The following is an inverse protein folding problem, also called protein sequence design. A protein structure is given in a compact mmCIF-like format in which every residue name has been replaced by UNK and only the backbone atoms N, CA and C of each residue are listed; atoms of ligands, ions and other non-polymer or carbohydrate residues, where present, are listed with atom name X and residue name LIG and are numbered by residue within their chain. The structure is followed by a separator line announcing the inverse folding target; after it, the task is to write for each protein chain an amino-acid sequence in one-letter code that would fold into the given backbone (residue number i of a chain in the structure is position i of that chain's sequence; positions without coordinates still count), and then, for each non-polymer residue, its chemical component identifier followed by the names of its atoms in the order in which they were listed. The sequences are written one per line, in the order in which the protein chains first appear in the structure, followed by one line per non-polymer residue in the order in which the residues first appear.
data_IF_761508665612
#
_entry.id   IF_761508665612
#
_cell.length_a   1.000
_cell.length_b   1.000
_cell.length_c   1.000
_cell.angle_alpha   90.00
_cell.angle_beta   90.00
_cell.angle_gamma   90.00
#
_symmetry.space_group_name_H-M   'P 1'
#
loop_
_entity.id
_entity.type
_entity.pdbx_description
1 polymer ?
#
# COMPACT_ATOMS: atom_id res chain seq x y z
N UNK A 1 -4.45 -10.66 23.02
CA UNK A 1 -3.62 -10.15 22.01
C UNK A 1 -3.55 -10.90 20.87
N UNK A 2 -3.28 -10.72 19.36
CA UNK A 2 -2.74 -11.24 18.68
C UNK A 2 -2.03 -10.35 17.27
N UNK A 3 -1.42 -11.41 16.39
CA UNK A 3 -0.46 -10.32 15.32
C UNK A 3 -1.26 -10.14 14.52
N UNK A 4 -2.12 -10.55 13.78
CA UNK A 4 -2.41 -10.71 12.58
C UNK A 4 -2.08 -11.47 11.66
N UNK A 5 -1.47 -12.52 12.16
CA UNK A 5 -0.97 -13.46 11.59
C UNK A 5 -1.70 -14.81 10.95
N UNK A 6 -2.58 -15.19 10.39
CA UNK A 6 -3.54 -15.94 9.94
C UNK A 6 -3.16 -17.95 9.86
N UNK A 7 -3.55 -18.10 11.27
CA UNK A 7 -3.33 -20.02 11.62
C UNK A 7 -3.62 -20.69 10.20
N UNK A 8 -5.36 -20.87 10.02
CA UNK A 8 -5.98 -21.32 9.86
C UNK A 8 -6.92 -20.62 9.00
N UNK A 9 -7.71 -21.22 8.03
CA UNK A 9 -9.49 -20.75 7.50
C UNK A 9 -10.34 -22.16 7.71
N UNK A 10 -11.76 -21.49 7.95
CA UNK A 10 -12.71 -22.39 8.70
C UNK A 10 -14.11 -21.96 8.70
N UNK A 11 -14.81 -23.23 7.87
CA UNK A 11 -15.66 -22.90 7.55
C UNK A 11 -17.28 -22.81 8.84
N UNK A 12 -18.06 -22.30 8.25
CA UNK A 12 -19.09 -21.68 9.50
C UNK A 12 -20.18 -23.01 9.32
N UNK A 13 -20.17 -23.64 10.12
CA UNK A 13 -20.89 -25.19 10.31
C UNK A 13 -22.24 -24.34 10.53
N UNK A 14 -22.27 -23.54 11.90
CA UNK A 14 -23.70 -22.75 11.50
C UNK A 14 -24.02 -21.97 12.66
N UNK A 15 -24.83 -20.62 11.98
CA UNK A 15 -25.35 -19.54 12.67
C UNK A 15 -26.35 -19.38 13.41
N UNK A 16 -26.43 -19.34 14.98
CA UNK A 16 -27.62 -18.83 15.65
C UNK A 16 -27.54 -17.27 15.56
N UNK A 17 -28.53 -16.98 16.39
CA UNK A 17 -29.14 -15.60 16.62
C UNK A 17 -27.52 -14.76 17.35
N UNK A 18 -26.96 -15.69 18.58
CA UNK A 18 -26.30 -15.02 18.83
C UNK A 18 -24.83 -16.23 19.49
N UNK A 19 -24.91 -17.90 18.70
CA UNK A 19 -23.91 -18.70 18.68
C UNK A 19 -23.17 -18.60 17.28
N UNK A 20 -22.34 -18.45 17.41
CA UNK A 20 -21.44 -19.42 16.00
C UNK A 20 -20.56 -20.36 16.37
N UNK A 21 -20.85 -21.68 15.58
CA UNK A 21 -20.02 -22.88 15.26
C UNK A 21 -18.68 -22.46 14.01
N UNK A 22 -17.90 -23.07 13.98
CA UNK A 22 -16.81 -23.13 13.09
C UNK A 22 -16.37 -24.82 12.78
N UNK A 23 -16.01 -25.04 11.89
CA UNK A 23 -14.99 -26.69 12.10
C UNK A 23 -13.72 -25.70 12.65
N UNK A 24 -13.16 -26.91 13.19
CA UNK A 24 -11.71 -26.91 14.12
C UNK A 24 -10.93 -27.51 13.46
N UNK A 25 -9.89 -26.50 13.08
CA UNK A 25 -8.70 -26.81 12.62
C UNK A 25 -7.68 -27.89 13.31
N UNK A 26 -7.27 -28.38 12.50
CA UNK A 26 -6.92 -29.44 13.49
C UNK A 26 -5.89 -29.45 13.91
N UNK A 27 -4.61 -28.14 13.68
CA UNK A 27 -3.65 -27.30 14.36
C UNK A 27 -4.24 -26.64 15.58
N UNK A 28 -5.44 -26.29 15.95
CA UNK A 28 -6.08 -26.10 17.38
C UNK A 28 -6.54 -27.16 18.01
N UNK A 29 -5.28 -27.78 18.34
CA UNK A 29 -5.48 -28.65 19.69
C UNK A 29 -5.07 -28.20 20.77
N UNK A 30 -4.57 -27.39 21.12
CA UNK A 30 -4.28 -26.67 22.36
C UNK A 30 -5.29 -25.55 22.56
N UNK A 31 -6.49 -25.75 22.45
CA UNK A 31 -7.39 -24.87 22.98
C UNK A 31 -8.11 -25.68 24.08
N UNK A 32 -8.84 -24.40 24.83
CA UNK A 32 -9.47 -24.46 26.57
C UNK A 32 -11.03 -23.67 26.19
N UNK A 33 -12.10 -24.39 26.55
CA UNK A 33 -13.14 -23.30 27.25
C UNK A 33 -12.13 -22.24 27.72
N UNK A 34 -12.74 -20.82 26.90
CA UNK A 34 -12.66 -19.24 27.70
C UNK A 34 -11.07 -19.01 27.27
N UNK A 35 -10.70 -19.96 25.86
CA UNK A 35 -9.83 -19.76 24.94
C UNK A 35 -10.12 -18.38 24.02
N UNK A 36 -9.39 -17.44 23.71
CA UNK A 36 -9.54 -16.49 22.57
C UNK A 36 -8.92 -16.59 20.98
N UNK A 37 -10.23 -16.59 20.51
CA UNK A 37 -9.47 -16.79 19.14
C UNK A 37 -10.13 -15.42 18.10
N UNK A 38 -9.50 -15.20 17.35
CA UNK A 38 -9.51 -14.03 16.60
C UNK A 38 -9.91 -14.56 15.26
N UNK A 39 -11.81 -14.49 15.14
CA UNK A 39 -12.51 -14.89 13.75
C UNK A 39 -12.87 -13.73 13.14
N UNK A 40 -12.06 -14.36 11.39
CA UNK A 40 -11.44 -12.91 11.17
C UNK A 40 -10.93 -11.52 11.46
N UNK A 41 -10.86 -11.41 12.52
CA UNK A 41 -10.03 -10.28 12.96
C UNK A 41 -11.55 -9.59 14.52
N UNK A 42 -11.88 -10.82 14.75
CA UNK A 42 -13.24 -10.62 15.98
C UNK A 42 -12.45 -11.48 16.91
N UNK A 43 -12.17 -11.04 17.96
CA UNK A 43 -11.46 -11.56 18.79
C UNK A 43 -13.41 -12.59 19.88
N UNK A 44 -13.40 -13.52 20.13
CA UNK A 44 -14.14 -14.07 20.47
C UNK A 44 -13.56 -15.22 21.23
N UNK A 45 -14.53 -15.72 22.13
CA UNK A 45 -14.04 -16.68 23.27
C UNK A 45 -14.60 -18.11 23.37
N UNK A 46 -14.12 -19.44 23.41
CA UNK A 46 -14.03 -20.69 23.25
C UNK A 46 -15.20 -21.17 23.90
N UNK A 47 -16.27 -21.22 23.86
CA UNK A 47 -17.43 -21.70 25.17
C UNK A 47 -17.74 -23.50 24.39
N UNK A 48 -17.23 -24.08 23.36
CA UNK A 48 -17.64 -25.13 23.64
C UNK A 48 -16.83 -25.62 22.30
N UNK A 49 -15.86 -26.90 22.07
CA UNK A 49 -15.67 -27.33 21.29
C UNK A 49 -15.73 -29.04 21.35
N UNK A 50 -15.44 -30.01 20.16
CA UNK A 50 -15.34 -31.06 20.26
C UNK A 50 -13.86 -31.43 18.80
N UNK A 51 -13.91 -32.95 18.39
CA UNK A 51 -12.80 -33.20 17.35
C UNK A 51 -13.20 -32.30 16.14
N UNK A 52 -14.20 -31.83 15.81
CA UNK A 52 -14.66 -30.78 14.76
C UNK A 52 -15.37 -29.59 14.87
N UNK A 53 -15.49 -28.92 15.54
CA UNK A 53 -15.67 -28.29 15.95
C UNK A 53 -15.54 -27.03 16.54
N UNK A 54 -15.37 -25.78 17.01
CA UNK A 54 -15.53 -24.80 17.86
C UNK A 54 -16.57 -23.72 17.58
N UNK A 55 -17.62 -23.77 18.95
CA UNK A 55 -18.59 -23.12 19.62
C UNK A 55 -18.21 -21.52 19.96
N UNK A 56 -18.86 -20.67 19.66
CA UNK A 56 -18.81 -18.87 20.14
C UNK A 56 -20.10 -18.49 20.38
N UNK A 57 -20.27 -18.13 21.37
CA UNK A 57 -21.15 -17.28 21.79
C UNK A 57 -21.00 -15.28 21.48
N UNK A 58 -21.55 -14.75 20.49
CA UNK A 58 -21.26 -13.38 19.66
C UNK A 58 -22.61 -12.98 20.16
N UNK A 59 -22.31 -11.57 21.19
CA UNK A 59 -22.91 -10.40 20.87
C UNK A 59 -23.41 -9.88 20.08
N UNK A 60 -24.81 -9.38 20.05
CA UNK A 60 -25.71 -8.61 19.14
C UNK A 60 -24.90 -6.94 18.30
N UNK A 61 -24.32 -6.33 19.31
CA UNK A 61 -23.14 -5.53 19.00
C UNK A 61 -22.10 -5.70 17.94
N UNK A 62 -21.01 -7.08 18.19
CA UNK A 62 -20.42 -7.35 17.35
C UNK A 62 -20.87 -7.74 16.35
N UNK A 63 -21.95 -8.78 16.10
CA UNK A 63 -22.90 -9.17 14.68
C UNK A 63 -23.58 -7.71 14.11
N UNK A 64 -23.56 -6.77 14.49
CA UNK A 64 -23.83 -5.26 14.04
C UNK A 64 -22.54 -4.63 13.59
N UNK A 65 -21.62 -4.98 13.95
CA UNK A 65 -20.48 -3.75 13.80
C UNK A 65 -19.29 -4.26 12.75
N UNK A 66 -19.68 -5.72 12.57
CA UNK A 66 -18.50 -6.36 12.23
C UNK A 66 -19.71 -7.43 10.76
N UNK A 67 -18.01 -7.83 9.95
CA UNK A 67 -18.84 -8.83 8.94
C UNK A 67 -19.28 -9.73 9.69
N UNK A 68 -19.12 -10.52 10.65
CA UNK A 68 -20.09 -11.74 10.59
C UNK A 68 -20.87 -11.46 10.86
N UNK A 69 -21.57 -10.26 11.31
CA UNK A 69 -23.38 -10.51 11.12
C UNK A 69 -24.19 -10.83 9.65
N UNK A 70 -23.25 -10.12 8.42
CA UNK A 70 -23.24 -10.98 7.61
C UNK A 70 -23.43 -12.03 6.72
N UNK A 71 -22.24 -12.77 7.89
CA UNK A 71 -21.62 -14.08 7.16
C UNK A 71 -22.84 -15.02 7.13
N UNK A 72 -23.07 -16.21 6.79
CA UNK A 72 -23.95 -17.79 6.39
C UNK A 72 -23.01 -18.88 6.83
N UNK A 73 -24.12 -19.88 7.20
CA UNK A 73 -23.24 -21.12 7.16
C UNK A 73 -22.41 -21.43 5.44
N UNK A 74 -21.66 -21.81 5.78
CA UNK A 74 -21.08 -23.15 4.43
C UNK A 74 -19.74 -21.15 4.15
N UNK A 75 -20.05 -19.86 4.91
CA UNK A 75 -19.12 -18.71 4.42
C UNK A 75 -17.30 -19.62 5.40
N UNK A 76 -16.43 -18.99 4.64
CA UNK A 76 -14.92 -19.20 5.18
C UNK A 76 -15.17 -17.84 5.70
N UNK A 77 -13.93 -17.89 7.29
CA UNK A 77 -13.31 -17.21 8.13
C UNK A 77 -12.17 -17.43 8.14
N UNK A 78 -10.94 -16.02 8.35
CA UNK A 78 -9.58 -16.68 9.04
C UNK A 78 -10.06 -16.72 10.56
N UNK A 79 -9.13 -17.39 10.98
CA UNK A 79 -8.75 -17.91 12.39
C UNK A 79 -7.10 -17.43 12.68
N UNK A 80 -7.21 -16.54 13.95
CA UNK A 80 -5.34 -16.93 14.84
C UNK A 80 -6.19 -16.57 16.11
N UNK A 81 -5.16 -18.31 17.00
CA UNK A 81 -5.25 -18.22 18.32
C UNK A 81 -4.89 -16.96 19.25
N UNK A 82 -4.73 -16.73 20.48
CA UNK A 82 -3.95 -15.96 21.09
C UNK A 82 -2.55 -16.13 21.03
N UNK A 83 -1.98 -15.00 20.91
CA UNK A 83 -0.23 -15.23 21.31
C UNK A 83 0.22 -15.81 22.46
N UNK A 84 1.28 -16.61 22.38
CA UNK A 84 1.65 -16.40 23.72
C UNK A 84 2.66 -15.52 24.18
N UNK A 85 3.01 -15.77 25.40
CA UNK A 85 3.52 -14.53 25.55
C UNK A 85 5.39 -14.99 25.33
N UNK A 86 5.63 -15.79 24.98
CA UNK A 86 6.64 -16.42 24.63
C UNK A 86 6.49 -16.91 23.04
N UNK A 87 5.54 -16.26 22.15
CA UNK A 87 5.33 -16.53 20.85
C UNK A 87 6.33 -15.15 20.54
N UNK A 88 6.36 -15.23 18.92
CA UNK A 88 7.21 -14.53 17.77
C UNK A 88 6.25 -13.43 17.40
N UNK A 89 6.15 -12.26 17.55
CA UNK A 89 5.59 -11.04 17.00
C UNK A 89 6.15 -10.73 15.55
N UNK A 90 5.47 -10.93 14.64
CA UNK A 90 5.73 -11.31 13.41
C UNK A 90 5.02 -10.37 12.29
N UNK A 91 3.49 -10.10 13.15
CA UNK A 91 2.85 -8.55 12.70
C UNK A 91 2.68 -7.17 13.38
N UNK A 92 1.86 -7.43 13.89
CA UNK A 92 1.54 -5.88 14.66
C UNK A 92 0.56 -5.69 15.99
N UNK A 93 0.20 -5.09 16.85
CA UNK A 93 -0.64 -5.66 18.05
C UNK A 93 -2.00 -5.22 17.36
N UNK A 94 -2.57 -6.69 16.88
CA UNK A 94 -3.86 -6.33 16.93
C UNK A 94 -4.64 -7.38 18.41
N UNK A 95 -5.57 -6.19 19.02
CA UNK A 95 -6.80 -6.47 19.70
C UNK A 95 -7.59 -7.62 19.55
N UNK A 96 -8.45 -7.53 18.48
CA UNK A 96 -9.38 -8.74 17.83
C UNK A 96 -10.66 -7.61 18.04
N UNK A 97 -10.57 -6.20 18.45
CA UNK A 97 -11.59 -4.84 18.25
C UNK A 97 -11.91 -4.53 16.76
N UNK A 98 -12.66 -4.75 15.74
CA UNK A 98 -12.86 -4.41 14.86
C UNK A 98 -13.74 -2.94 15.08
N UNK A 99 -13.30 -2.29 14.33
CA UNK A 99 -13.53 -0.84 14.42
C UNK A 99 -14.71 -0.25 13.66
N UNK A 100 -14.64 -0.89 12.25
CA UNK A 100 -15.60 -0.59 11.05
C UNK A 100 -15.53 -1.94 10.45
N UNK A 101 -16.17 -1.71 9.11
CA UNK A 101 -16.57 -2.21 8.03
C UNK A 101 -16.16 -2.11 6.73
N UNK A 102 -15.08 -1.99 5.70
CA UNK A 102 -14.59 -1.50 4.49
C UNK A 102 -15.64 -2.32 3.63
N UNK A 103 -15.57 -2.15 2.39
CA UNK A 103 -16.16 -2.54 0.85
C UNK A 103 -14.83 -2.74 0.45
N UNK A 104 -14.81 -3.51 -0.80
CA UNK A 104 -13.82 -3.81 -1.57
C UNK A 104 -14.51 -3.46 -2.84
N UNK A 105 -13.01 -2.12 -3.53
CA UNK A 105 -13.83 -1.13 -4.17
C UNK A 105 -12.94 -1.89 -5.26
N UNK A 106 -12.01 -2.27 -5.57
CA UNK A 106 -10.89 -3.15 -6.60
C UNK A 106 -9.78 -4.28 -6.17
N UNK A 107 -9.72 -5.37 -6.45
CA UNK A 107 -8.58 -6.61 -6.57
C UNK A 107 -8.03 -6.55 -7.95
N UNK A 108 -7.13 -5.94 -8.20
CA UNK A 108 -6.17 -5.93 -9.16
C UNK A 108 -4.95 -7.10 -9.48
N UNK A 109 -4.35 -7.65 -10.45
CA UNK A 109 -2.66 -7.85 -10.12
C UNK A 109 -2.34 -6.92 -9.73
N UNK A 110 -1.37 -6.98 -9.13
CA UNK A 110 0.20 -5.82 -8.76
C UNK A 110 0.48 -6.87 -10.28
N UNK A 111 0.54 -5.83 -10.98
CA UNK A 111 1.60 -6.43 -12.19
C UNK A 111 3.03 -6.38 -11.48
N UNK A 112 4.13 -7.07 -11.85
CA UNK A 112 5.39 -7.04 -12.05
C UNK A 112 5.30 -5.87 -12.80
N UNK A 113 5.58 -4.17 -12.28
CA UNK A 113 5.60 -3.43 -13.28
C UNK A 113 6.25 -3.91 -14.68
N UNK A 114 5.58 -4.05 -15.43
CA UNK A 114 5.83 -4.42 -16.99
C UNK A 114 4.84 -3.65 -17.61
N UNK A 115 5.32 -3.41 -19.07
CA UNK A 115 4.59 -2.33 -19.64
C UNK A 115 3.56 -2.69 -20.83
N UNK A 116 2.89 -1.82 -20.52
CA UNK A 116 1.82 -2.65 -21.86
C UNK A 116 2.49 -2.29 -23.46
N UNK A 117 2.20 -2.77 -24.56
CA UNK A 117 2.80 -2.67 -25.56
C UNK A 117 2.53 -1.37 -26.04
N UNK A 118 3.46 -0.83 -26.84
CA UNK A 118 3.54 0.67 -27.91
C UNK A 118 2.32 0.91 -29.06
N UNK A 119 1.51 1.77 -29.03
CA UNK A 119 0.96 2.26 -30.41
C UNK A 119 2.16 2.07 -31.10
N UNK A 120 1.98 1.80 -32.57
CA UNK A 120 2.84 1.78 -33.41
C UNK A 120 2.69 3.08 -34.27
N UNK A 121 4.15 3.44 -34.80
CA UNK A 121 3.96 4.93 -35.49
C UNK A 121 3.56 5.15 -36.89
N UNK A 122 2.28 5.71 -37.62
CA UNK A 122 2.12 6.32 -38.63
C UNK A 122 0.22 6.22 -38.65
N UNK A 123 -0.32 6.91 -38.68
CA UNK A 123 -1.63 7.40 -39.29
C UNK A 123 -1.86 9.19 -39.02
N UNK A 124 -1.52 10.09 -39.74
CA UNK A 124 -1.90 11.58 -39.37
C UNK A 124 -3.30 11.86 -39.77
N UNK A 125 -3.16 13.03 -39.00
CA UNK A 125 -4.48 14.20 -38.94
C UNK A 125 -6.21 13.83 -39.18
N UNK A 126 -6.21 14.72 -38.27
CA UNK A 126 -7.80 15.25 -38.35
C UNK A 126 -9.48 14.65 -38.42
N UNK A 127 -9.38 14.59 -36.26
CA UNK A 127 -10.78 14.93 -36.09
C UNK A 127 -11.44 15.24 -34.37
N UNK A 128 -12.27 16.40 -34.99
CA UNK A 128 -13.22 16.61 -33.48
C UNK A 128 -12.32 16.99 -32.31
N UNK A 129 -12.67 17.55 -31.50
CA UNK A 129 -12.85 17.80 -30.09
C UNK A 129 -13.32 17.01 -29.55
N UNK A 130 -13.33 16.20 -28.72
CA UNK A 130 -13.87 14.79 -27.80
C UNK A 130 -12.96 14.66 -26.68
N UNK A 131 -13.25 15.33 -25.35
CA UNK A 131 -12.31 15.42 -23.76
C UNK A 131 -11.76 13.83 -24.11
N UNK A 132 -10.42 14.06 -24.07
CA UNK A 132 -9.53 12.96 -23.98
C UNK A 132 -9.12 12.38 -22.65
N UNK A 133 -10.08 11.63 -22.32
CA UNK A 133 -10.14 10.41 -21.59
C UNK A 133 -8.55 10.23 -21.12
N UNK A 134 -7.81 10.05 -20.38
CA UNK A 134 -6.52 10.10 -20.59
C UNK A 134 -6.49 8.01 -20.03
N UNK A 135 -5.91 7.46 -21.08
CA UNK A 135 -5.30 6.28 -20.75
C UNK A 135 -4.02 5.85 -20.31
N UNK A 136 -3.29 6.07 -19.25
CA UNK A 136 -1.78 6.07 -18.91
C UNK A 136 -2.33 5.08 -17.58
N UNK A 137 -1.47 4.25 -17.75
CA UNK A 137 -1.10 3.09 -16.24
C UNK A 137 -2.04 2.62 -15.77
N UNK A 138 -2.63 1.48 -15.20
CA UNK A 138 -3.37 1.08 -14.40
C UNK A 138 -3.35 1.22 -13.10
N UNK A 139 -3.98 1.61 -12.49
CA UNK A 139 -4.07 2.27 -10.63
C UNK A 139 -3.64 3.52 -10.40
N UNK A 140 -2.88 4.12 -10.77
CA UNK A 140 -2.07 5.45 -9.72
C UNK A 140 -3.12 6.34 -9.93
N UNK A 141 -3.79 6.91 -8.98
CA UNK A 141 -4.48 8.16 -8.13
C UNK A 141 -3.48 9.42 -8.74
N UNK A 142 -4.26 10.41 -8.98
CA UNK A 142 -3.65 12.16 -9.20
C UNK A 142 -3.49 12.35 -7.93
N UNK A 143 -2.11 13.27 -7.73
CA UNK A 143 -1.61 13.91 -6.84
C UNK A 143 -2.78 15.07 -6.36
N UNK A 144 -2.61 15.09 -4.69
CA UNK A 144 -3.13 15.85 -4.18
C UNK A 144 -3.53 17.22 -4.95
N UNK A 145 -4.50 17.96 -4.75
CA UNK A 145 -4.70 19.29 -5.25
C UNK A 145 -4.02 20.99 -4.58
N UNK A 146 -3.85 20.13 -3.26
CA UNK A 146 -2.68 20.97 -2.80
C UNK A 146 -1.13 20.67 -3.54
N UNK A 147 -0.86 19.60 -3.36
CA UNK A 147 0.40 19.38 -4.20
C UNK A 147 0.50 20.00 -5.62
N UNK A 148 -0.42 19.82 -6.46
CA UNK A 148 -0.75 20.49 -7.73
C UNK A 148 -0.67 21.70 -7.87
N UNK A 149 -0.98 22.23 -6.65
CA UNK A 149 -1.38 23.70 -6.42
C UNK A 149 0.68 24.33 -6.57
N UNK A 150 1.09 23.60 -5.57
CA UNK A 150 2.26 24.20 -5.14
C UNK A 150 3.40 23.72 -6.40
N UNK A 151 3.26 22.30 -6.71
CA UNK A 151 3.84 22.54 -8.04
C UNK A 151 3.57 23.50 -9.26
N UNK A 152 2.07 23.52 -9.41
CA UNK A 152 2.02 24.84 -10.10
C UNK A 152 2.86 26.32 -9.56
N UNK A 153 2.54 26.47 -8.39
CA UNK A 153 3.88 27.98 -7.88
C UNK A 153 5.05 27.40 -7.94
N UNK A 154 5.92 26.62 -7.90
CA UNK A 154 7.02 26.59 -8.01
C UNK A 154 7.66 26.19 -9.42
N UNK A 155 6.54 26.07 -10.58
CA UNK A 155 6.46 26.10 -11.65
C UNK A 155 6.42 28.22 -12.41
N UNK A 156 5.97 28.76 -11.79
CA UNK A 156 6.11 30.31 -11.43
C UNK A 156 7.11 30.90 -11.04
N UNK A 157 8.15 30.53 -9.70
CA UNK A 157 8.97 31.13 -8.84
C UNK A 157 9.95 30.11 -8.71
N UNK A 158 10.78 29.14 -10.39
CA UNK A 158 11.39 28.32 -10.29
C UNK A 158 13.11 29.50 -9.16
N UNK A 159 13.90 28.15 -8.69
CA UNK A 159 15.31 28.41 -8.63
C UNK A 159 16.22 29.04 -9.40
N UNK A 160 16.77 29.79 -8.99
CA UNK A 160 18.16 30.63 -10.10
C UNK A 160 18.79 28.88 -10.59
N UNK A 161 19.38 27.72 -10.06
CA UNK A 161 19.51 26.04 -10.45
C UNK A 161 18.58 25.36 -11.26
N UNK A 162 16.63 25.95 -10.78
CA UNK A 162 16.27 25.08 -11.84
C UNK A 162 16.21 25.78 -13.37
N UNK A 163 16.17 27.02 -13.34
CA UNK A 163 15.94 27.57 -14.36
C UNK A 163 17.52 27.42 -15.50
N UNK A 164 18.07 27.15 -14.52
CA UNK A 164 19.46 27.01 -15.50
C UNK A 164 19.63 25.41 -16.41
N UNK A 165 18.98 24.33 -15.37
CA UNK A 165 19.04 22.80 -15.75
C UNK A 165 17.92 22.84 -16.50
N UNK A 166 16.53 24.00 -16.64
CA UNK A 166 15.41 23.66 -17.45
C UNK A 166 16.05 23.85 -18.54
N UNK A 167 16.93 24.54 -19.08
CA UNK A 167 17.47 25.15 -20.26
C UNK A 167 17.80 24.60 -20.87
N UNK A 168 19.13 23.45 -20.10
CA UNK A 168 19.76 22.60 -21.19
C UNK A 168 18.60 21.28 -21.16
N UNK A 169 17.79 20.77 -20.15
CA UNK A 169 16.96 19.92 -20.47
C UNK A 169 15.61 20.42 -21.97
N UNK A 170 15.31 21.41 -21.90
CA UNK A 170 14.04 21.79 -22.53
C UNK A 170 14.18 21.35 -23.97
N UNK A 171 13.44 21.21 -25.16
CA UNK A 171 13.74 20.75 -25.95
C UNK A 171 14.03 19.71 -26.49
N UNK A 172 14.17 18.88 -25.98
CA UNK A 172 14.41 17.05 -26.36
C UNK A 172 16.19 17.41 -26.26
N UNK A 173 16.96 18.06 -25.79
CA UNK A 173 18.15 18.33 -25.79
C UNK A 173 19.08 17.22 -24.80
N UNK A 174 18.24 16.65 -24.26
CA UNK A 174 19.25 15.42 -23.84
C UNK A 174 18.83 14.29 -24.90
N UNK A 175 19.19 13.78 -25.51
CA UNK A 175 19.11 12.31 -26.38
C UNK A 175 18.18 12.26 -27.06
N UNK A 176 16.89 13.10 -27.33
CA UNK A 176 15.28 13.05 -27.80
C UNK A 176 14.56 13.25 -26.26
N UNK A 177 14.63 12.79 -25.73
CA UNK A 177 13.98 12.18 -24.02
C UNK A 177 13.65 13.85 -24.02
N UNK A 178 12.02 13.64 -23.24
CA UNK A 178 10.93 14.52 -22.84
C UNK A 178 11.30 14.68 -21.62
N UNK A 179 11.63 16.02 -21.38
CA UNK A 179 11.75 16.08 -19.09
C UNK A 179 10.60 17.00 -19.51
N UNK A 180 9.38 17.03 -18.06
CA UNK A 180 8.70 17.87 -17.54
C UNK A 180 9.11 18.19 -15.75
N UNK A 181 8.86 19.57 -15.74
CA UNK A 181 8.79 20.08 -14.77
C UNK A 181 7.75 20.58 -13.72
N UNK A 182 8.56 20.30 -12.34
CA UNK A 182 7.71 20.10 -10.98
C UNK A 182 6.73 18.82 -11.27
N UNK A 183 6.60 17.73 -11.72
CA UNK A 183 6.02 17.08 -12.19
C UNK A 183 5.65 16.42 -10.13
N UNK A 184 3.94 16.54 -10.12
CA UNK A 184 3.65 16.12 -9.16
C UNK A 184 3.50 14.59 -9.51
N UNK A 185 3.66 13.26 -8.54
CA UNK A 185 3.75 12.16 -8.03
C UNK A 185 3.75 11.57 -7.00
N UNK A 186 2.42 11.29 -6.60
CA UNK A 186 1.98 11.07 -5.61
C UNK A 186 1.72 12.20 -4.49
N UNK A 187 2.04 12.20 -3.09
CA UNK A 187 2.19 13.40 -2.71
C UNK A 187 3.68 14.06 -2.77
N UNK A 188 4.54 13.25 -3.65
CA UNK A 188 6.04 14.37 -3.73
C UNK A 188 5.72 15.02 -5.34
N UNK A 189 6.60 16.36 -5.21
CA UNK A 189 6.70 16.71 -6.42
C UNK A 189 8.03 16.44 -6.74
N UNK A 190 8.38 16.24 -8.39
CA UNK A 190 9.87 16.18 -8.75
C UNK A 190 10.06 17.16 -9.65
N UNK A 191 11.59 17.82 -9.52
CA UNK A 191 12.03 19.04 -10.24
C UNK A 191 11.70 19.07 -11.43
N UNK A 192 12.38 17.78 -12.22
CA UNK A 192 12.14 17.22 -13.30
C UNK A 192 11.56 15.93 -13.96
N UNK A 193 10.97 15.44 -14.45
CA UNK A 193 10.72 14.26 -14.80
C UNK A 193 10.48 13.53 -16.23
N UNK A 194 11.29 12.51 -16.03
CA UNK A 194 11.54 11.88 -18.05
C UNK A 194 10.08 11.03 -17.92
N UNK A 195 9.10 10.73 -17.78
CA UNK A 195 8.41 9.31 -18.38
C UNK A 195 8.88 8.10 -19.15
N UNK A 196 9.60 8.44 -20.18
CA UNK A 196 10.16 7.67 -20.86
C UNK A 196 10.96 6.42 -20.43
N UNK A 197 11.97 7.21 -19.50
CA UNK A 197 12.72 6.67 -18.98
C UNK A 197 12.57 6.25 -17.82
N UNK A 198 11.32 6.74 -16.70
CA UNK A 198 11.63 6.54 -15.34
C UNK A 198 12.51 7.51 -14.57
N UNK A 199 12.77 8.76 -15.06
CA UNK A 199 14.21 9.18 -14.27
C UNK A 199 13.12 10.59 -13.78
N UNK A 200 13.60 10.66 -12.37
CA UNK A 200 13.29 12.08 -11.98
C UNK A 200 14.63 12.31 -11.89
N UNK A 201 14.75 13.76 -11.63
CA UNK A 201 15.67 14.94 -10.96
C UNK A 201 15.42 15.68 -10.10
N UNK A 202 16.00 15.62 -8.96
CA UNK A 202 15.90 16.63 -7.98
C UNK A 202 17.23 17.57 -7.87
N UNK A 203 16.39 18.60 -7.64
CA UNK A 203 17.51 20.46 -7.48
C UNK A 203 17.47 20.38 -6.07
N UNK A 204 18.62 20.03 -4.80
CA UNK A 204 18.68 20.14 -4.00
C UNK A 204 18.78 22.09 -3.22
N UNK A 205 17.59 22.75 -2.93
CA UNK A 205 17.42 24.15 -2.08
C UNK A 205 18.20 23.62 -0.81
N UNK A 206 19.55 23.51 -0.86
CA UNK A 206 20.11 23.70 0.43
C UNK A 206 20.59 22.10 1.25
N UNK A 207 21.46 21.99 1.93
CA UNK A 207 21.54 20.92 2.53
C UNK A 207 21.35 21.87 4.42
N UNK A 208 20.76 21.21 4.75
CA UNK A 208 20.73 21.89 6.54
C UNK A 208 20.50 20.14 6.55
N UNK A 209 21.68 19.80 7.90
CA UNK A 209 21.87 18.92 8.25
C UNK A 209 20.99 18.68 9.89
N UNK A 210 20.10 18.43 9.39
CA UNK A 210 18.71 18.05 10.52
C UNK A 210 18.41 15.86 10.34
N UNK A 211 18.55 15.33 11.47
CA UNK A 211 18.26 14.21 11.60
C UNK A 211 16.97 13.18 10.95
N UNK A 212 16.04 14.79 11.23
CA UNK A 212 14.56 14.23 10.85
C UNK A 212 14.20 14.43 9.19
N UNK A 213 15.09 15.21 8.30
CA UNK A 213 14.99 15.32 6.79
C UNK A 213 15.59 14.16 6.57
N UNK A 214 16.67 13.17 6.92
CA UNK A 214 17.63 12.06 6.46
C UNK A 214 16.08 11.04 6.15
N UNK A 215 15.31 10.95 7.18
CA UNK A 215 14.86 9.87 7.93
C UNK A 215 13.13 10.32 6.48
N UNK A 216 13.01 11.60 6.39
CA UNK A 216 12.08 11.64 5.00
C UNK A 216 12.64 11.23 3.61
N UNK A 217 14.14 11.70 3.87
CA UNK A 217 14.38 11.62 2.52
C UNK A 217 14.51 10.44 2.23
N UNK A 218 15.25 9.44 2.68
CA UNK A 218 15.44 8.09 2.40
C UNK A 218 13.57 7.22 2.09
N UNK A 219 12.79 7.94 2.91
CA UNK A 219 11.64 7.81 2.59
C UNK A 219 10.97 7.70 1.27
N UNK A 220 11.12 9.39 0.92
CA UNK A 220 10.92 9.70 -0.53
C UNK A 220 11.70 8.84 -1.22
N UNK A 221 12.56 8.63 -1.77
CA UNK A 221 13.71 7.73 -2.22
C UNK A 221 13.52 6.48 -2.37
N UNK A 222 12.76 5.85 -2.02
CA UNK A 222 12.33 4.59 -1.28
C UNK A 222 10.94 4.47 -2.17
N UNK A 223 10.14 5.45 -1.85
CA UNK A 223 8.88 5.88 -2.31
C UNK A 223 8.66 6.10 -4.12
N UNK A 224 9.23 6.50 -4.67
CA UNK A 224 9.89 6.53 -5.56
C UNK A 224 10.53 5.45 -6.56
N UNK A 225 11.55 5.04 -5.61
CA UNK A 225 11.92 3.46 -6.26
C UNK A 225 10.90 2.45 -6.54
N UNK A 226 10.18 2.16 -5.61
CA UNK A 226 8.48 1.29 -5.70
C UNK A 226 8.14 1.17 -6.63
N UNK A 227 7.96 3.03 -7.15
CA UNK A 227 7.38 3.22 -8.60
C UNK A 227 8.09 2.91 -9.56
N UNK A 228 9.32 2.31 -9.81
CA UNK A 228 10.52 2.34 -11.03
C UNK A 228 11.02 3.55 -11.25
N UNK A 229 10.77 4.57 -10.44
CA UNK A 229 11.17 5.73 -10.93
C UNK A 229 12.91 5.80 -10.05
N UNK A 230 13.94 5.93 -10.84
CA UNK A 230 15.18 6.08 -10.72
C UNK A 230 15.59 7.68 -10.33
N UNK A 231 15.67 8.37 -9.06
CA UNK A 231 16.13 9.88 -8.78
C UNK A 231 17.67 9.92 -9.11
N UNK A 232 17.50 10.85 -9.73
CA UNK A 232 18.99 11.50 -9.69
C UNK A 232 19.26 13.05 -9.00
N UNK A 233 19.90 13.23 -8.01
CA UNK A 233 20.20 14.74 -7.14
C UNK A 233 21.34 15.29 -7.70
N UNK A 234 21.10 16.62 -7.75
CA UNK A 234 22.20 17.65 -8.18
C UNK A 234 22.36 18.63 -6.90
N UNK A 235 23.04 19.31 -6.51
CA UNK A 235 23.20 20.34 -5.59
C UNK A 235 23.33 21.50 -6.58
N UNK A 236 23.12 22.69 -5.91
CA UNK A 236 23.02 24.43 -6.65
C UNK A 236 23.67 24.67 -7.18
N UNK A 237 25.15 23.84 -6.65
CA UNK A 237 26.74 24.44 -6.56
C UNK A 237 27.26 23.19 -8.29
N UNK A 238 26.69 22.47 -8.01
CA UNK A 238 27.29 21.37 -9.06
C UNK A 238 26.60 21.77 -10.51
N UNK A 239 25.45 22.58 -10.35
CA UNK A 239 24.11 23.29 -11.71
C UNK A 239 24.63 24.56 -12.05
N UNK A 240 25.22 25.43 -10.73
CA UNK A 240 25.59 26.66 -11.26
C UNK A 240 26.92 27.02 -11.89
N UNK A 241 28.18 25.74 -11.45
CA UNK A 241 29.65 26.09 -11.72
C UNK A 241 30.00 24.92 -12.46
N UNK A 242 29.10 23.41 -12.41
CA UNK A 242 29.77 22.34 -13.32
C UNK A 242 28.65 21.62 -14.34
N UNK A 243 27.88 22.53 -15.02
CA UNK A 243 26.65 22.00 -15.80
C UNK A 243 27.19 20.98 -16.69
N UNK A 244 28.34 21.03 -17.41
CA UNK A 244 28.87 20.01 -18.19
C UNK A 244 28.72 18.98 -17.83
N UNK A 245 29.17 18.57 -16.20
CA UNK A 245 29.10 17.38 -15.48
C UNK A 245 28.23 16.73 -15.30
N UNK A 246 26.74 18.00 -14.95
CA UNK A 246 25.60 17.38 -14.65
C UNK A 246 24.90 17.05 -15.87
N UNK A 247 24.66 17.72 -16.67
CA UNK A 247 24.71 16.82 -18.08
C UNK A 247 25.28 15.52 -18.49
N UNK A 248 26.57 15.52 -18.78
CA UNK A 248 27.38 13.85 -18.63
C UNK A 248 26.84 12.87 -17.64
N UNK A 249 26.35 12.74 -16.41
CA UNK A 249 25.49 12.62 -15.35
C UNK A 249 24.28 11.88 -16.45
N UNK A 250 23.38 13.15 -16.18
CA UNK A 250 22.26 12.70 -16.68
C UNK A 250 22.19 11.69 -18.01
N UNK A 251 22.69 12.13 -19.16
CA UNK A 251 23.02 10.92 -20.33
C UNK A 251 23.31 9.80 -19.77
N UNK A 252 24.33 9.56 -19.31
CA UNK A 252 24.79 8.46 -18.61
C UNK A 252 23.68 7.45 -17.45
N UNK A 253 22.75 8.52 -17.28
CA UNK A 253 21.86 7.57 -16.07
C UNK A 253 20.64 7.44 -17.37
N UNK A 254 20.82 7.79 -18.18
CA UNK A 254 19.80 7.32 -19.81
C UNK A 254 20.24 6.20 -20.47
N UNK A 255 21.62 5.81 -20.57
CA UNK A 255 21.88 4.10 -20.94
C UNK A 255 22.00 3.65 -19.72
N UNK A 256 21.53 3.19 -18.78
CA UNK A 256 21.60 2.11 -17.54
C UNK A 256 20.30 1.84 -18.26
N UNK A 257 20.05 0.71 -18.63
CA UNK A 257 18.65 -0.49 -18.01
C UNK A 257 18.78 -0.46 -16.85
N UNK A 258 17.08 -0.77 -16.46
CA UNK A 258 16.53 -1.26 -15.49
C UNK A 258 17.43 -2.91 -14.69
N UNK A 259 17.66 -2.41 -13.33
CA UNK A 259 18.71 -3.37 -12.60
C UNK A 259 17.28 -4.36 -13.05
N UNK A 260 18.19 -5.65 -13.11
CA UNK A 260 17.50 -6.80 -13.28
C UNK A 260 16.42 -6.99 -12.02
N UNK A 261 16.11 -7.53 -11.76
CA UNK A 261 15.09 -7.71 -10.61
C UNK A 261 15.85 -8.30 -9.14
N UNK A 262 15.67 -7.75 -8.24
CA UNK A 262 16.88 -7.46 -7.58
C UNK A 262 17.40 -9.05 -6.71
N UNK A 263 18.98 -8.54 -7.12
CA UNK A 263 19.75 -9.96 -6.39
C UNK A 263 19.12 -9.65 -4.57
N UNK A 264 18.40 -10.55 -4.20
CA UNK A 264 18.10 -11.15 -2.92
C UNK A 264 19.17 -12.31 -3.15
N UNK A 265 19.92 -12.71 -1.97
CA UNK A 265 20.70 -13.83 -2.12
C UNK A 265 19.94 -14.94 -1.72
N UNK A 266 20.37 -16.30 -3.17
CA UNK A 266 19.78 -17.49 -3.32
C UNK A 266 19.84 -18.04 -2.35
N UNK A 267 18.90 -18.72 -1.89
CA UNK A 267 18.49 -20.18 -0.79
C UNK A 267 18.19 -20.61 -2.03
N UNK A 268 18.36 -21.92 -2.38
CA UNK A 268 17.55 -22.65 -2.82
C UNK A 268 16.62 -23.30 -2.28
N UNK A 269 15.31 -22.89 -3.50
CA UNK A 269 14.31 -23.24 -3.47
C UNK A 269 13.39 -23.48 -4.59
N UNK A 270 12.94 -24.12 -5.26
CA UNK A 270 12.06 -23.77 -6.47
C UNK A 270 10.66 -23.07 -6.21
N UNK A 271 11.13 -21.95 -6.62
CA UNK A 271 10.03 -20.65 -6.95
C UNK A 271 8.68 -21.48 -7.99
N UNK A 272 7.82 -21.62 -7.39
CA UNK A 272 6.44 -21.52 -8.29
C UNK A 272 5.95 -19.85 -7.90
N UNK A 273 6.26 -19.26 -8.63
CA UNK A 273 5.79 -17.75 -8.88
C UNK A 273 4.63 -17.36 -8.91
N UNK A 274 3.73 -17.19 -7.34
CA UNK A 274 2.42 -16.29 -7.42
C UNK A 274 2.26 -14.94 -7.95
N UNK A 275 1.11 -14.22 -8.14
CA UNK A 275 1.40 -13.07 -8.52
C UNK A 275 0.99 -12.39 -7.37
N UNK A 276 1.37 -11.04 -7.31
CA UNK A 276 0.68 -10.09 -6.36
C UNK A 276 -0.35 -9.51 -6.66
N UNK A 277 -1.22 -9.12 -5.35
CA UNK A 277 -2.74 -8.68 -5.43
C UNK A 277 -2.24 -7.18 -4.96
N UNK A 278 -2.83 -6.00 -5.48
CA UNK A 278 -3.20 -4.92 -5.04
C UNK A 278 -4.65 -4.96 -4.69
N UNK A 279 -5.01 -5.20 -3.04
CA UNK A 279 -6.33 -4.56 -2.51
C UNK A 279 -6.96 -3.34 -2.64
N UNK A 280 -8.04 -2.78 -2.86
CA UNK A 280 -8.29 -1.40 -3.05
C UNK A 280 -9.62 -1.77 -1.56
N UNK A 281 -9.77 -0.81 -0.48
CA UNK A 281 -10.85 -1.12 0.15
C UNK A 281 -11.34 0.22 0.71
N UNK A 282 -12.70 0.24 0.61
CA UNK A 282 -13.24 1.45 1.33
C UNK A 282 -12.96 2.00 2.66
N UNK A 283 -12.70 3.19 3.36
CA UNK A 283 -12.48 3.53 4.45
C UNK A 283 -13.96 4.31 4.87
N UNK A 284 -14.05 4.39 6.19
CA UNK A 284 -15.11 4.72 7.12
C UNK A 284 -14.53 6.08 7.34
N UNK A 285 -14.69 7.06 7.32
CA UNK A 285 -14.51 8.44 7.51
C UNK A 285 -13.57 8.75 8.66
N UNK A 286 -14.64 8.00 10.08
CA UNK A 286 -14.00 8.27 10.95
C UNK A 286 -12.38 7.13 11.64
N UNK A 287 -12.36 6.38 10.81
CA UNK A 287 -10.89 6.01 10.92
C UNK A 287 -9.57 6.03 10.32
N UNK A 288 -10.32 7.35 9.01
CA UNK A 288 -9.31 7.82 8.53
C UNK A 288 -7.46 8.52 8.52
N UNK A 289 -8.16 8.83 10.08
CA UNK A 289 -7.42 9.67 11.01
C UNK A 289 -6.14 8.58 11.52
N UNK A 290 -6.26 7.45 11.54
CA UNK A 290 -5.26 6.54 12.10
C UNK A 290 -4.08 5.73 10.99
N UNK A 291 -4.51 6.04 9.93
CA UNK A 291 -4.60 5.29 8.29
C UNK A 291 -3.28 6.02 8.07
N UNK A 292 -2.26 5.71 7.66
CA UNK A 292 -0.63 6.41 7.12
C UNK A 292 -0.59 5.07 5.91
N UNK A 293 0.11 6.05 5.12
CA UNK A 293 1.07 5.21 4.52
C UNK A 293 2.48 4.44 5.14
N UNK A 294 2.23 3.16 4.29
CA UNK A 294 3.18 2.17 4.92
C UNK A 294 2.90 1.88 6.49
N UNK A 295 2.28 2.50 7.10
CA UNK A 295 1.43 2.28 8.47
C UNK A 295 0.98 0.45 8.27
N UNK A 296 0.72 0.18 9.90
CA UNK A 296 0.01 -1.26 9.77
C UNK A 296 -1.74 -0.72 9.99
N UNK A 297 -2.42 -1.63 9.23
CA UNK A 297 -3.55 -1.80 9.35
C UNK A 297 -4.04 -3.49 8.80
N UNK A 298 -5.06 -3.62 10.44
CA UNK A 298 -5.51 -5.62 10.09
C UNK A 298 -7.06 -5.56 9.56
N UNK A 299 -6.89 -6.22 8.30
CA UNK A 299 -7.87 -6.62 7.82
C UNK A 299 -8.49 -7.73 7.81
N UNK A 300 -9.89 -7.92 8.25
CA UNK A 300 -10.13 -9.73 8.27
C UNK A 300 -8.97 -10.38 9.40
N UNK A 301 -8.23 -9.74 10.16
CA UNK A 301 -7.29 -10.29 11.06
C UNK A 301 -6.02 -10.46 10.77
N UNK A 302 -5.92 -10.18 8.97
CA UNK A 302 -4.57 -10.03 8.41
C UNK A 302 -3.65 -9.00 8.82
N UNK A 303 -2.87 -8.98 9.19
CA UNK A 303 -1.80 -7.98 9.50
C UNK A 303 -1.50 -7.35 8.05
N UNK A 304 -1.12 -6.19 7.73
CA UNK A 304 -1.12 -5.85 5.78
C UNK A 304 -0.27 -4.18 6.13
N UNK A 305 1.06 -3.94 5.46
CA UNK A 305 0.96 -2.91 5.43
C UNK A 305 0.02 -2.08 4.53
N UNK A 306 -0.36 -0.86 4.50
CA UNK A 306 -1.07 0.39 4.11
C UNK A 306 0.23 0.71 2.87
N UNK A 307 -0.42 0.38 1.31
CA UNK A 307 0.25 0.46 -0.03
C UNK A 307 0.31 2.10 -0.47
N UNK A 308 -1.29 2.42 -0.29
CA UNK A 308 -1.63 3.92 -0.17
C UNK A 308 -2.99 4.16 0.72
N UNK A 309 -3.54 4.97 0.80
CA UNK A 309 -4.67 5.69 1.31
C UNK A 309 -4.71 7.24 1.13
N UNK A 310 -6.38 7.18 0.64
CA UNK A 310 -7.13 8.24 0.52
C UNK A 310 -8.01 8.73 1.59
N UNK A 311 -8.90 9.27 1.44
CA UNK A 311 -9.81 9.94 2.12
C UNK A 311 -11.11 9.19 2.60
N UNK A 312 -11.58 8.65 1.67
CA UNK A 312 -12.28 7.32 2.05
C UNK A 312 -12.28 5.97 1.39
N UNK A 313 -10.98 5.92 1.14
CA UNK A 313 -10.08 4.47 1.03
C UNK A 313 -8.72 4.21 1.20
N UNK A 314 -8.60 2.64 0.86
CA UNK A 314 -7.13 2.70 1.16
C UNK A 314 -6.48 1.52 0.71
N UNK A 315 -5.34 1.04 0.20
CA UNK A 315 -4.40 -0.26 -0.82
C UNK A 315 -3.86 -1.06 0.64
N UNK A 316 -3.94 -1.78 -0.05
CA UNK A 316 -2.54 -2.76 0.30
C UNK A 316 -2.11 -3.58 -0.70
N UNK A 317 -1.10 -4.39 0.03
CA UNK A 317 -0.60 -5.29 -1.31
C UNK A 317 -0.48 -6.81 -0.71
N UNK A 318 -0.95 -7.89 -1.74
CA UNK A 318 -1.05 -9.27 -1.13
C UNK A 318 -0.36 -10.44 -1.88
N UNK A 319 0.68 -10.20 -0.98
CA UNK A 319 2.06 -11.11 -1.34
C UNK A 319 1.08 -12.90 -1.61
N UNK A 320 1.74 -13.77 -2.25
CA UNK A 320 1.32 -14.95 -2.44
C UNK A 320 0.33 -15.84 -1.51
N UNK A 321 1.86 -15.72 -0.48
CA UNK A 321 1.50 -16.68 0.77
C UNK A 321 0.16 -16.11 1.45
N UNK A 322 -0.25 -14.80 1.71
CA UNK A 322 -1.57 -13.98 2.15
C UNK A 322 -2.57 -14.96 1.29
N UNK A 323 -2.61 -14.38 0.15
CA UNK A 323 -3.65 -15.10 -0.40
C UNK A 323 -4.14 -16.26 -0.65
N UNK A 324 -2.98 -17.30 -0.59
CA UNK A 324 -3.21 -18.60 -0.13
C UNK A 324 -3.76 -19.20 1.37
N UNK A 325 -3.55 -18.68 2.19
CA UNK A 325 -3.57 -18.59 3.26
C UNK A 325 -4.56 -18.27 4.12
N UNK A 326 -5.08 -17.06 3.67
CA UNK A 326 -6.53 -16.44 4.10
C UNK A 326 -7.79 -16.31 3.12
N UNK A 327 -8.70 -15.51 3.61
CA UNK A 327 -9.84 -15.32 2.70
C UNK A 327 -9.80 -14.34 1.65
N UNK A 328 -8.47 -13.21 2.06
CA UNK A 328 -8.75 -12.29 1.18
C UNK A 328 -7.93 -12.38 -0.32
N UNK A 329 -7.46 -13.80 -0.78
CA UNK A 329 -7.19 -14.17 -2.21
C UNK A 329 -8.87 -14.22 -3.08
N UNK A 330 -9.44 -14.57 -2.29
CA UNK A 330 -10.83 -15.01 -2.89
C UNK A 330 -12.06 -13.24 -3.29
N UNK A 331 -11.53 -12.67 -2.63
CA UNK A 331 -12.78 -11.26 -2.26
C UNK A 331 -13.02 -10.38 -4.00
N UNK A 332 -13.97 -10.26 -3.69
CA UNK A 332 -14.19 -9.56 -5.05
C UNK A 332 -15.04 -8.11 -4.81
N UNK A 333 -15.30 -7.07 -5.31
CA UNK A 333 -15.31 -6.13 -5.34
C UNK A 333 -16.98 -5.85 -4.82
N UNK A 334 -17.10 -5.18 -4.08
CA UNK A 334 -18.03 -4.87 -3.18
C UNK A 334 -18.45 -6.17 -1.56
N UNK A 335 -17.14 -6.83 -1.90
CA UNK A 335 -17.07 -7.59 -0.22
C UNK A 335 -17.16 -7.05 0.64
N UNK A 336 -17.52 -7.33 1.93
CA UNK A 336 -17.85 -6.72 3.27
C UNK A 336 -16.10 -7.10 3.94
N UNK A 337 -15.05 -7.01 4.57
CA UNK A 337 -14.08 -6.72 5.52
C UNK A 337 -14.34 -6.25 6.77
N UNK A 338 -13.20 -6.71 8.02
CA UNK A 338 -13.67 -6.22 9.15
C UNK A 338 -12.18 -5.08 9.09
N UNK A 339 -12.11 -4.11 9.74
CA UNK A 339 -10.85 -2.92 9.47
C UNK A 339 -10.63 -3.06 11.46
N UNK A 340 -9.50 -3.06 11.50
CA UNK A 340 -9.08 -2.84 13.04
C UNK A 340 -7.65 -2.02 13.01
N UNK A 341 -7.63 -0.75 13.22
CA UNK A 341 -6.75 0.54 13.18
C UNK A 341 -5.74 -0.12 13.97
N UNK A 342 -3.76 0.48 14.04
CA UNK A 342 -3.29 0.09 14.65
C UNK A 342 -3.43 0.75 16.08
N UNK A 343 -3.11 0.39 16.95
CA UNK A 343 -3.39 0.54 18.85
C UNK A 343 -2.49 2.05 18.89
N UNK A 344 -1.39 1.78 18.12
CA UNK A 344 -0.80 3.18 18.77
C UNK A 344 -0.54 4.23 18.01
N UNK A 345 -1.55 4.70 17.02
CA UNK A 345 -2.28 5.75 16.45
C UNK A 345 -3.06 6.23 17.63
N UNK A 346 -4.12 5.27 18.28
CA UNK A 346 -4.96 5.70 18.93
C UNK A 346 -4.75 6.05 20.44
N UNK A 347 -3.15 5.76 20.89
CA UNK A 347 -2.64 6.50 21.66
C UNK A 347 -2.19 7.76 21.42
N UNK A 348 -1.30 7.81 20.55
CA UNK A 348 -0.13 8.95 20.12
C UNK A 348 -1.53 9.87 19.79
N UNK A 349 -3.10 10.08 19.12
CA UNK A 349 -4.06 10.85 19.01
C UNK A 349 -4.38 11.01 20.58
N UNK A 350 -4.90 10.17 21.05
CA UNK A 350 -5.59 10.79 22.80
C UNK A 350 -4.14 11.13 23.60
N UNK A 351 -2.85 11.10 23.55
CA UNK A 351 -1.82 12.11 24.61
C UNK A 351 -1.75 13.27 23.41
N UNK A 352 -1.76 13.62 22.11
CA UNK A 352 -2.06 14.96 21.43
C UNK A 352 -3.38 15.50 22.18
N UNK A 353 -4.68 15.08 21.94
CA UNK A 353 -5.78 15.82 22.61
C UNK A 353 -5.52 16.33 23.99
N UNK A 354 -4.52 15.53 25.01
CA UNK A 354 -4.83 16.24 26.04
C UNK A 354 -3.43 16.92 26.48
N UNK A 355 -2.85 17.54 25.68
CA UNK A 355 -2.07 19.25 25.95
C UNK A 355 -2.86 19.68 25.11
#
# INVERSE_FOLDING_TARGET
MFTGIIEATAKILSKGQNTLALERPKSFDDIKIGSSIAVSGVCLSVIAFDAKSISFDVVETTLKKTKLGSLSQGDVVNLERAMKADGRFEGHIVLGHCEGVGKVVSSSLSGALSPSPSPVPGAGDAAEKTSHVWKGVAGLTYPPSSVVANARAMRKEPTKAEKLLWEALRKHKIKGYYFRRQRPIGSCIIDFYCEELHIGIEVDGGIHDEKEQRMYDEWRSEHLALRGIRLVRFTNDQIMHHMSDVIASIELHCKVPLPPEGGGVRGGGTERGGQNILLTISLPSSLRCFIVHYGSITIDGVALTVADCMEDRLSVALIPHTLEHSTLGVLQAGDSVNLETDILGKYILQAHDNR
#
